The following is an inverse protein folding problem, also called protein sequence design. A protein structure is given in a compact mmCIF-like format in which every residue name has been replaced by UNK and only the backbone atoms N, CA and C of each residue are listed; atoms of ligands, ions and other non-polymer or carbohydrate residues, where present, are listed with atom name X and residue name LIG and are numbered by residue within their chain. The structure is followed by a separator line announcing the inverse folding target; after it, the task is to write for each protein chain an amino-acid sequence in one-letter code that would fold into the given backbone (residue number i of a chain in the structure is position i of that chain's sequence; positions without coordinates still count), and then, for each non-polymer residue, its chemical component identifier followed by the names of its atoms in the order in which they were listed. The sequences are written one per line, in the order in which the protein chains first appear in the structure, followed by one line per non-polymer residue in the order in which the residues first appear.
data_IF_506566847985
#
_entry.id   IF_506566847985
#
_cell.length_a   1.000
_cell.length_b   1.000
_cell.length_c   1.000
_cell.angle_alpha   90.00
_cell.angle_beta   90.00
_cell.angle_gamma   90.00
#
_symmetry.space_group_name_H-M   'P 1'
#
loop_
_entity.id
_entity.type
_entity.pdbx_description
1 polymer ?
#
# COMPACT_ATOMS: atom_id res chain seq x y z
N UNK A 1 11.81 0.30 -8.57
CA UNK A 1 10.47 0.61 -8.56
C UNK A 1 10.36 2.11 -8.24
N UNK A 2 9.20 2.72 -9.19
CA UNK A 2 9.28 3.96 -9.28
C UNK A 2 7.94 4.52 -8.92
N UNK A 3 8.09 3.59 -7.29
CA UNK A 3 6.83 3.94 -6.24
C UNK A 3 5.52 3.67 -6.59
N UNK A 4 5.07 3.16 -7.92
CA UNK A 4 3.50 3.10 -8.22
C UNK A 4 3.48 1.85 -8.61
N UNK A 5 1.96 1.19 -7.61
CA UNK A 5 0.88 0.15 -7.42
C UNK A 5 0.16 -0.02 -8.10
N UNK A 6 -0.60 -1.89 -8.60
CA UNK A 6 -1.81 -1.74 -9.40
C UNK A 6 -2.15 -2.90 -8.07
N UNK A 7 -3.44 -2.17 -8.23
CA UNK A 7 -4.41 -3.09 -7.18
C UNK A 7 -6.03 -3.45 -7.48
N UNK A 8 -5.74 -4.49 -7.51
CA UNK A 8 -7.28 -5.29 -8.51
C UNK A 8 -7.98 -5.62 -7.24
N UNK A 9 -9.54 -5.61 -7.35
CA UNK A 9 -10.58 -6.69 -6.47
C UNK A 9 -11.62 -7.56 -7.62
N UNK A 10 -12.22 -7.71 -7.15
CA UNK A 10 -13.16 -9.00 -7.91
C UNK A 10 -14.37 -8.28 -7.07
N UNK A 11 -15.90 -7.77 -7.57
CA UNK A 11 -16.98 -7.77 -7.31
C UNK A 11 -17.80 -8.69 -7.79
N UNK A 12 -18.22 -9.87 -7.58
CA UNK A 12 -18.95 -10.76 -7.70
C UNK A 12 -20.71 -10.65 -7.18
N UNK A 13 -21.53 -10.49 -8.33
CA UNK A 13 -23.17 -10.47 -8.04
C UNK A 13 -23.52 -11.65 -8.67
N UNK A 14 -24.34 -12.70 -7.32
CA UNK A 14 -24.96 -13.69 -7.97
C UNK A 14 -26.32 -13.51 -7.53
N UNK A 15 -27.28 -13.96 -8.33
CA UNK A 15 -28.91 -14.41 -7.97
C UNK A 15 -29.37 -15.78 -7.42
N UNK A 16 -29.12 -16.31 -6.55
CA UNK A 16 -29.36 -17.26 -5.93
C UNK A 16 -31.21 -17.63 -5.86
N UNK A 17 -31.56 -16.56 -6.33
CA UNK A 17 -33.32 -17.22 -6.63
C UNK A 17 -33.61 -17.70 -8.10
N UNK A 18 -34.30 -18.56 -8.21
CA UNK A 18 -34.71 -18.95 -9.33
C UNK A 18 -35.33 -18.20 -10.78
N UNK A 19 -35.71 -16.98 -10.30
CA UNK A 19 -36.29 -16.08 -11.27
C UNK A 19 -35.32 -15.03 -12.04
N UNK A 20 -35.61 -14.22 -13.09
CA UNK A 20 -34.60 -12.65 -13.22
C UNK A 20 -34.89 -11.63 -12.27
N UNK A 21 -33.85 -11.17 -11.99
CA UNK A 21 -33.78 -10.20 -11.49
C UNK A 21 -33.17 -8.99 -12.31
N UNK A 22 -33.16 -7.49 -11.33
CA UNK A 22 -32.41 -6.61 -11.32
C UNK A 22 -31.27 -5.95 -10.72
N UNK A 23 -30.34 -4.97 -10.92
CA UNK A 23 -29.77 -4.48 -9.83
C UNK A 23 -28.84 -3.66 -10.37
N UNK A 24 -28.65 -2.43 -9.39
CA UNK A 24 -27.46 -1.84 -9.85
C UNK A 24 -26.48 -1.57 -8.76
N UNK A 25 -24.88 -1.71 -9.24
CA UNK A 25 -23.93 -1.62 -8.24
C UNK A 25 -22.62 -0.43 -8.70
N UNK A 26 -22.58 0.32 -7.79
CA UNK A 26 -21.29 0.79 -7.09
C UNK A 26 -20.21 0.67 -6.73
N UNK A 27 -18.95 1.28 -7.05
CA UNK A 27 -17.99 0.86 -6.14
C UNK A 27 -17.16 2.65 -6.27
N UNK A 28 -16.70 2.10 -4.85
CA UNK A 28 -15.60 3.57 -4.01
C UNK A 28 -14.39 3.22 -3.56
N UNK A 29 -13.43 3.36 -4.15
CA UNK A 29 -11.85 3.12 -3.39
C UNK A 29 -12.14 4.24 -2.23
N UNK A 30 -11.61 3.96 -0.93
CA UNK A 30 -11.40 4.71 0.28
C UNK A 30 -10.31 4.38 1.06
N UNK A 31 -9.25 4.60 -0.13
CA UNK A 31 -7.82 4.11 0.41
C UNK A 31 -7.12 5.26 1.24
N UNK A 32 -6.13 5.04 2.26
CA UNK A 32 -5.02 5.87 2.76
C UNK A 32 -5.15 7.03 2.47
N UNK A 33 -5.00 8.40 2.78
CA UNK A 33 -4.94 9.79 2.55
C UNK A 33 -3.57 9.83 1.82
N UNK A 34 -2.56 8.95 1.99
CA UNK A 34 -1.00 8.87 1.53
C UNK A 34 -1.40 8.54 0.00
N UNK A 35 -2.11 7.54 -0.42
CA UNK A 35 -2.42 7.03 -1.43
C UNK A 35 -2.92 7.88 -2.76
N UNK A 36 -2.14 7.92 -3.71
CA UNK A 36 -2.90 8.77 -4.85
C UNK A 36 -3.05 8.01 -5.68
N UNK A 37 -4.75 7.58 -6.36
CA UNK A 37 -5.26 7.17 -7.51
C UNK A 37 -4.60 7.90 -8.54
N UNK A 38 -3.98 7.11 -9.43
CA UNK A 38 -3.50 8.22 -10.73
C UNK A 38 -4.33 7.66 -11.89
N UNK A 39 -5.29 6.27 -11.77
CA UNK A 39 -5.90 5.79 -12.75
C UNK A 39 -6.36 4.40 -12.20
N UNK A 40 -7.71 4.39 -13.00
CA UNK A 40 -8.63 3.05 -12.26
C UNK A 40 -9.52 2.82 -13.37
N UNK A 41 -9.77 1.49 -13.62
CA UNK A 41 -10.72 0.35 -14.66
C UNK A 41 -11.82 -0.07 -14.25
N UNK A 42 -12.52 -0.65 -14.65
CA UNK A 42 -12.98 -2.03 -14.43
C UNK A 42 -13.55 -2.79 -15.86
N UNK A 43 -13.67 -3.98 -15.97
CA UNK A 43 -13.78 -4.98 -17.20
C UNK A 43 -14.81 -6.62 -16.42
N UNK A 44 -15.22 -7.41 -17.07
CA UNK A 44 -16.06 -8.37 -17.07
C UNK A 44 -17.60 -8.11 -17.76
N UNK A 45 -18.67 -8.03 -16.74
CA UNK A 45 -19.94 -8.19 -16.97
C UNK A 45 -20.19 -6.80 -18.09
N UNK A 46 -19.47 -5.57 -17.32
CA UNK A 46 -19.09 -4.66 -17.72
C UNK A 46 -17.83 -3.47 -17.98
N UNK A 47 -17.72 -2.89 -19.09
CA UNK A 47 -16.25 -2.05 -18.57
C UNK A 47 -16.36 -0.79 -18.74
N UNK A 48 -15.45 -0.07 -18.40
CA UNK A 48 -15.15 1.63 -17.99
C UNK A 48 -14.17 1.89 -17.11
N UNK A 49 -13.87 3.68 -17.30
CA UNK A 49 -13.20 4.17 -16.50
C UNK A 49 -13.75 3.72 -14.86
N UNK A 50 -13.04 4.19 -14.08
CA UNK A 50 -12.84 4.19 -12.35
C UNK A 50 -12.55 5.53 -12.24
N UNK A 51 -13.73 6.54 -11.10
CA UNK A 51 -13.27 7.34 -10.55
C UNK A 51 -12.08 7.50 -9.53
N UNK A 52 -11.15 8.41 -9.62
CA UNK A 52 -9.98 8.43 -8.82
C UNK A 52 -10.52 8.95 -7.32
N UNK A 53 -11.79 9.38 -7.47
CA UNK A 53 -12.17 10.04 -6.02
C UNK A 53 -13.85 10.17 -6.27
N UNK A 54 -14.30 9.46 -5.24
CA UNK A 54 -15.80 9.01 -5.37
C UNK A 54 -16.20 7.63 -5.39
N UNK A 55 -17.27 7.60 -5.60
CA UNK A 55 -18.28 6.43 -6.36
C UNK A 55 -18.10 6.29 -8.03
N UNK A 56 -18.10 4.94 -8.35
CA UNK A 56 -18.30 4.73 -9.48
C UNK A 56 -19.28 3.81 -10.42
N UNK A 57 -20.47 4.29 -11.04
CA UNK A 57 -21.70 3.12 -10.93
C UNK A 57 -20.70 2.32 -12.16
N UNK A 58 -21.08 0.71 -11.96
CA UNK A 58 -20.49 -0.37 -12.61
C UNK A 58 -21.21 -1.01 -13.48
N UNK A 59 -22.86 -0.95 -12.97
CA UNK A 59 -24.28 -1.45 -13.15
C UNK A 59 -25.50 0.04 -13.08
N UNK A 60 -26.06 -0.32 -13.60
CA UNK A 60 -27.11 0.13 -13.61
C UNK A 60 -28.71 -0.51 -14.32
N UNK A 61 -29.38 -1.10 -13.36
CA UNK A 61 -30.52 -1.98 -13.62
C UNK A 61 -30.35 -3.09 -14.40
N UNK A 62 -28.69 -3.66 -14.27
CA UNK A 62 -28.33 -4.31 -14.91
C UNK A 62 -29.30 -6.01 -14.80
N UNK A 63 -29.88 -6.63 -15.97
CA UNK A 63 -30.59 -7.78 -15.69
C UNK A 63 -29.61 -9.09 -15.27
N UNK A 64 -30.46 -9.70 -14.29
CA UNK A 64 -29.55 -11.23 -13.95
C UNK A 64 -30.32 -12.07 -13.72
N UNK A 65 -29.94 -13.42 -14.57
CA UNK A 65 -30.73 -14.61 -14.77
C UNK A 65 -30.86 -15.43 -13.39
N UNK A 66 -31.97 -16.32 -12.69
CA UNK A 66 -32.29 -16.94 -11.61
C UNK A 66 -30.88 -18.50 -12.01
N UNK A 67 -30.03 -18.11 -10.86
CA UNK A 67 -28.99 -19.05 -10.63
C UNK A 67 -27.72 -18.30 -11.03
N UNK A 68 -27.60 -17.12 -12.05
CA UNK A 68 -26.46 -16.50 -12.33
C UNK A 68 -25.69 -15.98 -11.97
N UNK A 69 -24.35 -15.78 -12.11
CA UNK A 69 -22.89 -14.72 -11.59
C UNK A 69 -22.74 -13.64 -12.43
N UNK A 70 -22.48 -12.89 -12.01
CA UNK A 70 -21.96 -11.10 -12.67
C UNK A 70 -20.81 -11.17 -12.11
N UNK A 71 -19.40 -10.84 -12.83
CA UNK A 71 -18.34 -10.74 -12.17
C UNK A 71 -17.83 -9.50 -12.92
N UNK A 72 -17.39 -8.36 -11.82
CA UNK A 72 -16.78 -7.21 -12.30
C UNK A 72 -15.47 -7.36 -11.56
N UNK A 73 -14.27 -7.06 -12.32
CA UNK A 73 -12.80 -6.68 -11.66
C UNK A 73 -11.93 -5.41 -12.14
N UNK A 74 -11.84 -4.90 -11.15
CA UNK A 74 -11.78 -3.19 -10.67
C UNK A 74 -10.37 -3.33 -10.21
N UNK A 75 -9.46 -2.48 -11.15
CA UNK A 75 -8.52 -2.08 -10.98
C UNK A 75 -7.78 -0.98 -10.63
N UNK A 76 -7.00 -0.41 -9.98
CA UNK A 76 -6.55 1.07 -9.57
C UNK A 76 -4.84 0.91 -9.68
N UNK A 77 -4.39 2.07 -10.87
CA UNK A 77 -3.12 2.29 -10.36
C UNK A 77 -2.89 3.37 -9.38
N UNK A 78 -1.91 3.00 -8.40
CA UNK A 78 -1.78 3.76 -7.00
C UNK A 78 -0.38 4.23 -6.66
N UNK A 79 -0.13 5.06 -5.88
CA UNK A 79 1.37 5.95 -5.75
C UNK A 79 1.15 6.13 -4.20
N UNK A 80 2.33 5.45 -3.60
CA UNK A 80 2.23 5.80 -1.94
C UNK A 80 3.04 7.29 -1.97
N UNK A 81 2.55 8.38 -1.15
CA UNK A 81 3.19 9.67 -1.24
C UNK A 81 3.45 9.63 0.34
N UNK A 82 4.43 9.55 0.98
CA UNK A 82 5.10 9.57 2.45
C UNK A 82 5.93 10.75 2.41
N UNK A 83 5.97 11.69 1.50
CA UNK A 83 6.97 12.79 1.74
C UNK A 83 6.32 14.01 2.09
N UNK A 84 7.14 14.74 2.88
CA UNK A 84 6.85 15.69 4.02
C UNK A 84 6.55 16.74 2.47
N UNK A 85 5.27 17.47 2.43
CA UNK A 85 4.52 18.44 1.65
C UNK A 85 4.03 18.03 0.61
N UNK A 86 4.10 16.71 0.12
CA UNK A 86 3.39 16.29 -1.09
C UNK A 86 2.30 17.23 -1.22
N UNK A 87 1.63 16.76 -2.64
CA UNK A 87 0.63 18.05 -2.68
C UNK A 87 -0.84 17.42 -3.06
N UNK A 88 -0.50 16.14 -2.44
CA UNK A 88 -1.50 15.19 -2.35
C UNK A 88 -2.78 15.25 -1.02
N UNK A 89 -2.39 16.10 0.04
CA UNK A 89 -3.56 15.94 0.85
C UNK A 89 -3.35 15.66 2.31
N UNK A 90 -2.25 13.96 2.09
CA UNK A 90 -2.15 13.07 2.96
C UNK A 90 -1.39 14.10 4.24
N UNK A 91 -1.85 12.95 5.34
CA UNK A 91 -0.70 12.73 6.59
C UNK A 91 0.94 12.65 7.21
N UNK A 92 1.32 11.76 5.44
CA UNK A 92 2.51 11.47 5.95
C UNK A 92 2.49 10.07 6.72
N UNK A 93 1.28 9.57 7.04
CA UNK A 93 1.05 8.49 8.12
C UNK A 93 0.52 7.55 7.22
N UNK A 94 1.12 5.71 6.58
CA UNK A 94 0.24 5.17 5.83
C UNK A 94 -0.29 4.37 7.13
N UNK A 95 -1.25 4.16 7.04
CA UNK A 95 -2.37 3.31 8.21
C UNK A 95 -2.61 2.17 7.43
N UNK A 96 -1.90 0.89 7.43
CA UNK A 96 -2.09 -0.13 7.07
C UNK A 96 -3.77 -0.85 7.17
N UNK A 97 -4.25 -1.78 6.66
CA UNK A 97 -5.73 -2.51 7.01
C UNK A 97 -5.56 -2.75 7.95
N UNK A 98 -6.91 -2.70 9.10
CA UNK A 98 -7.06 -3.67 10.03
C UNK A 98 -7.11 -4.99 9.78
N UNK A 99 -7.49 -5.58 8.41
CA UNK A 99 -7.66 -7.02 7.84
C UNK A 99 -7.27 -6.96 6.78
N UNK A 100 -6.63 -7.44 6.00
CA UNK A 100 -6.24 -7.44 4.70
C UNK A 100 -7.22 -8.91 4.06
N UNK A 101 -7.86 -8.34 2.67
CA UNK A 101 -8.46 -9.40 2.28
C UNK A 101 -10.05 -8.90 2.91
N UNK A 102 -11.32 -9.63 2.57
CA UNK A 102 -12.32 -9.11 3.02
C UNK A 102 -12.88 -9.22 4.35
N UNK A 103 -13.29 -8.50 5.05
CA UNK A 103 -14.10 -8.66 6.00
C UNK A 103 -13.90 -7.47 7.20
N UNK A 104 -14.60 -7.85 8.58
CA UNK A 104 -14.86 -6.84 9.54
C UNK A 104 -13.39 -6.68 10.08
N UNK A 105 -12.99 -4.90 10.20
CA UNK A 105 -11.67 -5.00 10.66
C UNK A 105 -10.93 -3.78 9.72
N UNK A 106 -11.08 -3.87 8.96
CA UNK A 106 -10.71 -2.56 7.84
C UNK A 106 -12.16 -1.52 7.87
N UNK A 107 -11.28 -0.39 7.31
CA UNK A 107 -12.32 1.12 7.95
C UNK A 107 -11.79 1.81 6.32
N UNK A 108 -12.36 2.65 6.02
CA UNK A 108 -12.37 4.05 5.16
C UNK A 108 -11.26 4.70 5.21
N UNK A 109 -10.01 5.18 4.51
CA UNK A 109 -9.41 5.95 4.81
C UNK A 109 -8.15 4.87 5.44
N UNK A 110 -7.64 3.71 5.45
CA UNK A 110 -6.87 2.77 5.46
C UNK A 110 -6.40 1.74 4.24
N UNK A 111 -4.74 1.22 4.21
CA UNK A 111 -4.32 0.96 3.37
C UNK A 111 -5.36 1.30 2.03
N UNK A 112 -5.30 -0.19 1.10
CA UNK A 112 -6.17 0.32 -0.11
C UNK A 112 -7.65 -0.31 -0.13
N UNK A 113 -8.45 0.29 1.15
CA UNK A 113 -9.90 0.06 1.69
C UNK A 113 -10.79 0.00 0.43
N UNK A 114 -11.36 -0.91 -0.60
CA UNK A 114 -12.67 -0.09 -1.33
C UNK A 114 -13.88 -1.53 -0.91
N UNK A 115 -15.03 -0.43 -1.22
CA UNK A 115 -16.49 -0.86 -1.06
C UNK A 115 -17.00 -0.78 -2.51
N UNK A 116 -17.73 -1.93 -2.18
CA UNK A 116 -19.02 -2.08 -3.12
C UNK A 116 -20.37 -2.26 -2.29
N UNK A 117 -21.43 -1.44 -3.64
CA UNK A 117 -22.76 -1.43 -3.03
C UNK A 117 -23.45 -1.79 -3.98
N UNK A 118 -24.55 -2.51 -3.64
CA UNK A 118 -25.90 -2.84 -3.96
C UNK A 118 -26.76 -3.04 -3.95
N UNK A 119 -27.77 -1.98 -5.28
CA UNK A 119 -29.44 -1.74 -5.05
C UNK A 119 -29.77 -2.86 -5.65
N UNK A 120 -30.36 -3.72 -5.21
CA UNK A 120 -31.29 -4.85 -6.01
C UNK A 120 -32.80 -4.81 -5.99
N UNK A 121 -32.89 -3.42 -5.31
CA UNK A 121 -34.54 -3.07 -5.25
C UNK A 121 -34.95 -1.95 -6.20
N UNK A 122 -33.74 -1.79 -6.81
CA UNK A 122 -34.02 -0.21 -8.24
C UNK A 122 -34.62 0.99 -7.57
N UNK A 123 -34.75 0.82 -6.34
CA UNK A 123 -35.30 2.31 -5.61
C UNK A 123 -34.36 3.28 -5.17
N UNK A 124 -32.88 3.13 -5.53
CA UNK A 124 -31.73 3.93 -5.54
C UNK A 124 -30.99 3.75 -3.93
N UNK A 125 -31.71 3.18 -3.37
CA UNK A 125 -31.02 2.94 -2.01
C UNK A 125 -30.24 1.56 -2.03
N UNK A 126 -29.01 1.58 -1.21
CA UNK A 126 -27.95 0.55 -0.79
C UNK A 126 -28.82 -0.53 -0.02
N UNK A 127 -29.11 -1.97 -0.93
CA UNK A 127 -29.86 -2.71 0.05
C UNK A 127 -28.57 -4.01 0.66
N UNK A 128 -27.22 -4.15 0.25
CA UNK A 128 -25.98 -4.70 0.46
C UNK A 128 -24.63 -4.48 0.12
N UNK A 129 -23.52 -4.10 1.05
CA UNK A 129 -22.48 -3.20 0.47
C UNK A 129 -21.36 -4.54 1.42
N UNK A 130 -20.25 -4.78 0.69
CA UNK A 130 -19.27 -5.63 0.73
C UNK A 130 -18.01 -4.96 0.50
N UNK A 131 -16.58 -5.39 1.54
CA UNK A 131 -15.77 -4.77 1.36
C UNK A 131 -14.63 -5.26 1.00
N UNK A 132 -13.29 -4.71 0.83
CA UNK A 132 -12.05 -5.22 0.81
C UNK A 132 -11.23 -4.46 0.73
N UNK A 133 -9.85 -4.60 1.92
CA UNK A 133 -8.57 -4.05 1.95
C UNK A 133 -7.32 -4.89 1.12
N UNK A 134 -6.84 -3.57 -0.08
CA UNK A 134 -5.16 -4.52 0.42
C UNK A 134 -4.36 -3.64 0.75
N UNK A 135 -3.13 -3.88 0.83
CA UNK A 135 -1.69 -3.47 1.50
C UNK A 135 -0.61 -2.82 0.84
N UNK A 136 -0.07 -1.86 0.86
CA UNK A 136 1.33 -1.27 0.20
C UNK A 136 2.61 -2.07 1.35
N UNK A 137 3.57 -2.10 0.71
CA UNK A 137 5.03 -1.89 1.49
C UNK A 137 5.29 -0.61 2.13
N UNK A 138 5.47 -0.28 3.45
CA UNK A 138 6.22 0.67 3.96
C UNK A 138 7.36 0.86 4.80
N UNK A 139 8.10 0.69 4.07
CA UNK A 139 9.56 0.60 4.53
C UNK A 139 9.99 1.86 5.31
N UNK A 140 10.55 1.59 6.32
CA UNK A 140 11.17 2.68 7.26
C UNK A 140 12.61 2.39 8.12
N UNK A 141 13.31 3.39 8.23
CA UNK A 141 14.80 3.21 8.98
C UNK A 141 15.15 3.92 9.61
N UNK A 142 15.72 3.34 11.03
CA UNK A 142 16.23 4.34 11.94
C UNK A 142 17.55 3.76 12.08
N UNK A 143 18.75 4.58 12.12
CA UNK A 143 20.29 4.78 12.89
C UNK A 143 20.79 5.04 13.85
N UNK A 144 21.03 3.99 15.24
CA UNK A 144 21.62 4.61 16.30
C UNK A 144 22.94 4.51 16.68
N UNK A 145 23.34 4.91 17.14
CA UNK A 145 24.78 4.73 17.94
C UNK A 145 24.99 3.81 18.49
N UNK A 146 25.57 2.34 18.46
CA UNK A 146 25.78 1.32 19.28
C UNK A 146 26.76 1.62 20.57
N UNK A 147 27.72 1.98 20.16
CA UNK A 147 28.88 1.92 20.81
C UNK A 147 29.89 2.94 20.44
N UNK A 148 31.27 3.58 21.53
CA UNK A 148 32.18 3.63 20.91
C UNK A 148 33.25 3.21 22.39
N UNK A 149 33.98 2.52 21.93
CA UNK A 149 34.92 1.89 22.55
C UNK A 149 36.45 2.49 22.23
N UNK A 150 37.52 2.90 23.00
CA UNK A 150 38.78 2.79 23.26
C UNK A 150 39.62 1.70 22.89
N UNK A 151 40.21 1.70 22.24
CA UNK A 151 41.78 0.56 22.14
C UNK A 151 42.70 0.83 22.28
N UNK A 152 43.37 -0.30 23.03
CA UNK A 152 44.96 -0.38 23.41
C UNK A 152 45.91 0.61 22.66
N UNK A 153 45.77 0.44 21.32
CA UNK A 153 46.54 1.25 20.22
C UNK A 153 46.22 3.05 20.22
N UNK A 154 45.53 3.33 20.91
CA UNK A 154 45.31 5.31 20.62
C UNK A 154 43.82 5.05 19.75
N UNK A 155 43.31 4.20 18.76
CA UNK A 155 42.09 4.25 18.13
C UNK A 155 40.63 4.01 18.91
N UNK A 156 39.85 4.24 18.05
CA UNK A 156 38.57 3.68 18.74
C UNK A 156 37.90 2.82 18.00
N UNK A 157 37.01 1.97 18.48
CA UNK A 157 35.93 1.51 17.50
C UNK A 157 34.49 1.67 17.73
N UNK A 158 34.15 2.55 16.59
CA UNK A 158 32.68 3.09 16.99
C UNK A 158 31.72 1.77 16.09
N UNK A 159 31.12 1.51 16.61
CA UNK A 159 29.39 0.78 16.25
C UNK A 159 28.25 1.28 15.56
N UNK A 160 27.31 1.40 15.15
CA UNK A 160 26.25 1.55 14.18
C UNK A 160 25.43 0.30 14.42
N UNK A 161 23.77 0.91 14.60
CA UNK A 161 23.18 -0.41 14.19
C UNK A 161 22.11 0.68 13.12
N UNK A 162 21.89 -0.55 12.12
CA UNK A 162 20.79 0.22 11.21
C UNK A 162 19.43 -0.62 11.40
N UNK A 163 18.47 -0.10 11.82
CA UNK A 163 17.27 -1.00 11.62
C UNK A 163 16.13 -0.48 10.76
N UNK A 164 15.86 -1.48 9.92
CA UNK A 164 15.14 -1.47 8.31
C UNK A 164 13.52 -2.30 9.02
N UNK A 165 12.59 -1.93 8.77
CA UNK A 165 11.43 -2.21 9.51
C UNK A 165 10.33 -1.92 8.10
N UNK A 166 9.42 -3.11 7.93
CA UNK A 166 8.56 -2.79 7.12
C UNK A 166 7.46 -3.13 8.16
N UNK A 167 6.49 -1.74 8.01
CA UNK A 167 5.17 -2.05 8.47
C UNK A 167 4.30 -1.56 7.70
N UNK A 168 4.03 -1.78 6.56
CA UNK A 168 3.09 -2.30 5.69
C UNK A 168 2.76 -3.44 5.71
N UNK A 169 1.58 -3.83 5.27
CA UNK A 169 0.87 -5.14 5.68
C UNK A 169 1.55 -6.16 3.90
N UNK A 170 2.42 -5.26 3.34
CA UNK A 170 2.53 -5.58 1.60
C UNK A 170 4.17 -5.86 2.15
N UNK A 171 4.60 -7.05 1.12
CA UNK A 171 6.08 -7.39 1.23
C UNK A 171 6.78 -6.32 -0.13
N UNK A 172 7.82 -5.87 0.54
CA UNK A 172 8.29 -4.53 0.22
C UNK A 172 9.89 -5.34 0.36
N UNK A 173 10.71 -4.00 -1.30
CA UNK A 173 11.88 -4.30 -1.12
C UNK A 173 12.89 -3.13 -0.73
N UNK A 174 14.13 -2.82 -0.80
CA UNK A 174 14.70 -1.77 -0.32
C UNK A 174 16.04 -1.82 -0.72
N UNK A 175 16.95 -1.00 -1.10
CA UNK A 175 17.97 -0.22 -1.01
C UNK A 175 18.65 0.27 0.07
N UNK A 176 20.04 -0.12 0.73
CA UNK A 176 20.54 0.33 1.84
C UNK A 176 21.33 0.91 1.15
N UNK A 177 21.75 2.25 1.35
CA UNK A 177 23.28 3.04 1.82
C UNK A 177 23.76 3.71 2.81
N UNK A 178 25.13 3.48 3.58
CA UNK A 178 25.43 4.02 4.79
C UNK A 178 26.66 5.20 4.10
N UNK A 179 26.95 5.91 4.46
CA UNK A 179 28.22 7.12 4.03
C UNK A 179 28.61 7.81 5.67
N UNK A 180 30.00 7.37 5.98
CA UNK A 180 30.58 7.72 7.01
C UNK A 180 30.09 9.09 6.73
N UNK A 181 30.28 10.20 8.13
CA UNK A 181 30.28 11.65 7.65
C UNK A 181 30.93 11.90 9.04
N UNK A 182 32.06 11.91 9.63
CA UNK A 182 32.81 12.23 10.63
C UNK A 182 33.56 13.38 10.85
N UNK A 183 33.93 14.08 11.92
CA UNK A 183 35.10 15.63 11.81
C UNK A 183 35.54 15.26 10.79
N UNK A 184 36.16 15.98 10.15
CA UNK A 184 37.37 16.04 8.93
C UNK A 184 38.85 16.06 10.12
N UNK A 185 38.94 15.91 11.62
CA UNK A 185 39.75 15.18 12.06
C UNK A 185 39.95 14.13 12.65
N UNK A 186 38.76 13.24 12.09
CA UNK A 186 38.85 12.15 12.42
C UNK A 186 39.08 11.31 10.75
N UNK A 187 40.26 10.17 11.15
CA UNK A 187 40.53 9.80 10.25
C UNK A 187 40.05 7.90 10.26
N UNK A 188 39.43 7.68 9.10
CA UNK A 188 38.97 6.11 8.99
C UNK A 188 39.85 5.23 9.11
N UNK A 189 39.87 4.14 9.91
CA UNK A 189 41.25 3.53 9.40
C UNK A 189 40.70 2.45 8.49
N UNK A 190 39.26 1.94 9.01
CA UNK A 190 38.53 0.94 8.32
C UNK A 190 37.40 0.75 8.50
N UNK A 191 36.51 -0.08 7.99
CA UNK A 191 35.29 -0.02 8.15
C UNK A 191 34.50 -1.70 7.73
N UNK A 192 33.28 -2.23 8.28
CA UNK A 192 32.68 -3.38 7.73
C UNK A 192 31.33 -3.29 8.24
N UNK A 193 30.40 -4.03 7.70
CA UNK A 193 29.06 -4.29 8.27
C UNK A 193 28.55 -5.70 8.46
N UNK A 194 27.60 -5.62 9.17
CA UNK A 194 27.09 -7.56 9.27
C UNK A 194 25.62 -7.58 9.59
N UNK A 195 25.53 -8.42 9.34
CA UNK A 195 23.61 -8.44 9.79
C UNK A 195 22.98 -9.50 8.54
N UNK A 196 22.10 -8.87 7.65
CA UNK A 196 21.24 -9.01 6.59
C UNK A 196 22.45 -9.53 5.20
N UNK A 197 23.51 -8.60 5.83
CA UNK A 197 24.35 -8.99 4.31
C UNK A 197 26.15 -8.74 5.10
N UNK A 198 27.15 -8.48 4.83
CA UNK A 198 28.44 -8.33 5.64
C UNK A 198 29.47 -8.01 4.01
N UNK A 199 30.44 -7.11 4.62
CA UNK A 199 31.40 -6.45 3.77
C UNK A 199 32.06 -5.35 4.18
N UNK A 200 32.81 -4.56 3.95
CA UNK A 200 33.33 -3.56 3.91
C UNK A 200 33.19 -2.24 3.86
N UNK A 201 32.86 -1.20 4.43
CA UNK A 201 32.61 -0.41 4.58
C UNK A 201 33.93 0.49 3.31
N UNK A 202 33.25 1.65 2.73
CA UNK A 202 33.89 2.35 2.26
C UNK A 202 34.28 3.67 3.30
N UNK A 203 35.38 3.89 3.39
CA UNK A 203 36.02 4.92 4.14
C UNK A 203 35.91 6.16 3.94
N UNK A 204 35.99 6.26 2.73
CA UNK A 204 35.56 8.24 2.08
C UNK A 204 34.12 8.29 1.36
N UNK A 205 33.54 7.50 1.41
CA UNK A 205 32.11 7.57 0.64
C UNK A 205 31.29 6.75 0.69
N UNK A 206 30.02 6.42 -0.10
CA UNK A 206 28.84 5.68 0.31
C UNK A 206 29.07 4.07 0.13
N UNK A 207 28.68 3.27 1.21
CA UNK A 207 28.49 1.70 1.08
C UNK A 207 27.55 1.41 0.86
N UNK A 208 26.62 0.77 -0.33
CA UNK A 208 25.47 0.29 -0.79
C UNK A 208 25.42 -1.06 -0.26
#
# INVERSE_FOLDING_TARGET
ANGTYTVTYQVIVKNVGGATGSYSLKDTPQFDNDVTINSGSYSGQASGSMNTSGSTTLATNATIAGGATHTYNVSFNVTLNLEPGSADGGDNVYTACGVVGNGPGSQPGQGLYNKAELDRTGDGVTDVTDDACGDLPYVTMVKNLGSVTANANGTYTVTYQVIVNNIGGATGSYSLKDTPQFDNDVTINNGSYSGQASGSMNTSGSTT
#
